data_IF_899627118111
#
_entry.id   IF_899627118111
#
_cell.length_a   1.000
_cell.length_b   1.000
_cell.length_c   1.000
_cell.angle_alpha   90.00
_cell.angle_beta   90.00
_cell.angle_gamma   90.00
#
_symmetry.space_group_name_H-M   'P 1'
#
loop_
_entity.id
_entity.type
_entity.pdbx_description
1 polymer ?
#
# COMPACT_ATOMS: atom_id res chain seq x y z
N UNK A 1 -8.01 6.40 -4.34
CA UNK A 1 -7.55 6.18 -5.40
C UNK A 1 -8.58 5.34 -6.82
N UNK A 2 -9.26 4.68 -6.44
CA UNK A 2 -9.72 3.89 -7.22
C UNK A 2 -10.65 5.00 -8.32
N UNK A 3 -11.33 5.75 -8.61
CA UNK A 3 -11.94 6.36 -9.07
C UNK A 3 -10.79 6.66 -10.65
N UNK A 4 -9.99 7.36 -10.32
CA UNK A 4 -8.93 8.03 -11.61
C UNK A 4 -8.57 6.21 -12.30
N UNK A 5 -8.07 5.38 -11.66
CA UNK A 5 -7.89 3.90 -12.29
C UNK A 5 -9.19 3.33 -13.21
N UNK A 6 -10.36 3.37 -12.42
CA UNK A 6 -11.42 3.26 -13.09
C UNK A 6 -11.89 3.54 -14.20
N UNK A 7 -11.73 4.74 -14.21
CA UNK A 7 -11.74 5.79 -15.54
C UNK A 7 -10.28 5.67 -16.52
N UNK A 8 -9.34 4.73 -16.60
CA UNK A 8 -8.31 4.64 -16.94
C UNK A 8 -7.53 6.03 -16.82
N UNK A 9 -7.02 6.83 -16.02
CA UNK A 9 -6.61 7.94 -15.39
C UNK A 9 -5.91 7.84 -14.73
N UNK A 10 -5.50 6.43 -14.28
CA UNK A 10 -4.40 5.93 -13.13
C UNK A 10 -3.00 6.10 -13.73
N UNK A 11 -2.03 6.20 -12.75
CA UNK A 11 -0.98 6.25 -13.29
C UNK A 11 0.47 6.14 -12.17
N UNK A 12 1.39 6.25 -12.78
CA UNK A 12 2.27 5.61 -11.76
C UNK A 12 2.86 7.03 -11.65
N UNK A 13 3.85 7.71 -9.86
CA UNK A 13 3.19 9.07 -9.05
C UNK A 13 5.02 9.11 -9.71
N UNK A 14 5.11 10.01 -10.06
CA UNK A 14 6.57 10.99 -10.52
C UNK A 14 7.56 9.39 -10.85
N UNK A 15 8.66 9.33 -10.82
CA UNK A 15 9.70 8.13 -10.93
C UNK A 15 9.31 7.11 -10.43
N UNK A 16 8.34 6.67 -9.36
CA UNK A 16 7.35 5.24 -9.28
C UNK A 16 8.10 4.83 -8.55
N UNK A 17 9.48 4.53 -7.82
CA UNK A 17 10.41 4.40 -7.15
C UNK A 17 10.20 4.14 -5.44
N UNK A 18 9.54 5.10 -5.12
CA UNK A 18 8.88 5.17 -3.66
C UNK A 18 8.06 4.58 -3.13
N UNK A 19 8.54 3.57 -2.18
CA UNK A 19 8.19 2.91 -1.83
C UNK A 19 6.03 3.12 -1.29
N UNK A 20 5.31 2.45 -1.68
CA UNK A 20 4.19 2.43 -1.09
C UNK A 20 3.90 2.11 0.28
N UNK A 21 3.60 1.72 1.32
CA UNK A 21 3.22 0.82 2.61
C UNK A 21 1.25 0.30 2.00
N UNK A 22 1.37 -0.74 2.18
CA UNK A 22 -0.20 -1.05 1.74
C UNK A 22 -0.13 -2.60 3.09
N UNK A 23 -1.63 -2.30 3.34
CA UNK A 23 -2.20 -3.87 4.21
C UNK A 23 -3.69 -4.05 3.56
N UNK A 24 -4.23 -5.20 3.49
CA UNK A 24 -5.29 -6.16 3.27
C UNK A 24 -6.53 -5.36 4.72
N UNK A 25 -7.79 -5.34 4.81
CA UNK A 25 -8.40 -4.75 5.82
C UNK A 25 -8.64 -5.60 7.01
N UNK A 26 -8.57 -7.20 6.18
CA UNK A 26 -8.68 -8.33 7.19
C UNK A 26 -7.04 -8.60 7.75
N UNK A 27 -5.77 -8.49 7.43
CA UNK A 27 -4.90 -8.35 7.99
C UNK A 27 -4.93 -7.14 8.97
N UNK A 28 -4.88 -5.80 8.58
CA UNK A 28 -5.12 -4.83 9.68
C UNK A 28 -5.84 -5.30 11.41
N UNK A 29 -6.94 -5.36 11.13
CA UNK A 29 -8.14 -5.92 11.95
C UNK A 29 -7.04 -7.16 12.88
N UNK A 30 -7.43 -7.91 12.16
CA UNK A 30 -6.59 -8.76 12.44
C UNK A 30 -5.31 -8.85 13.51
N UNK A 31 -4.33 -7.84 13.30
CA UNK A 31 -2.97 -7.51 13.28
C UNK A 31 -3.67 -6.49 15.11
N UNK A 32 -4.48 -5.63 15.01
CA UNK A 32 -5.18 -5.40 15.98
C UNK A 32 -5.53 -6.05 17.32
N UNK A 33 -6.39 -6.94 16.88
CA UNK A 33 -7.04 -8.13 17.66
C UNK A 33 -5.70 -8.71 18.34
N UNK A 34 -4.45 -9.12 17.45
CA UNK A 34 -3.27 -10.11 18.57
C UNK A 34 -2.63 -9.36 18.98
N UNK A 35 -2.25 -7.82 18.84
CA UNK A 35 -1.51 -7.44 19.88
C UNK A 35 -2.49 -6.67 20.94
N UNK A 36 -3.12 -6.45 21.60
CA UNK A 36 -4.39 -6.71 22.40
C UNK A 36 -4.26 -7.53 22.95
N UNK A 37 -4.08 -9.12 22.57
CA UNK A 37 -4.02 -10.41 23.57
C UNK A 37 -2.58 -10.73 23.29
N UNK A 38 -1.29 -10.16 23.39
CA UNK A 38 -0.19 -9.94 23.13
C UNK A 38 0.76 -9.19 24.58
N UNK A 39 0.60 -9.68 25.86
CA UNK A 39 0.92 -8.98 26.67
C UNK A 39 2.69 -7.73 26.16
N UNK A 40 3.85 -8.99 26.27
CA UNK A 40 4.55 -8.80 25.11
C UNK A 40 4.92 -7.57 23.93
N UNK A 41 3.32 -7.18 23.48
CA UNK A 41 3.51 -6.27 22.30
C UNK A 41 3.65 -5.02 22.75
N UNK A 42 4.38 -4.74 23.14
CA UNK A 42 4.88 -3.02 23.86
C UNK A 42 5.39 -2.62 22.47
N UNK A 43 5.18 -1.29 22.64
CA UNK A 43 6.10 0.47 21.66
C UNK A 43 5.31 0.31 20.61
N UNK A 44 5.53 0.79 19.34
CA UNK A 44 5.23 0.64 17.99
C UNK A 44 5.78 -0.04 17.11
N UNK A 45 4.26 -0.33 16.53
CA UNK A 45 4.55 -1.72 15.55
C UNK A 45 4.32 -0.71 14.00
N UNK A 46 4.56 -1.74 12.97
CA UNK A 46 3.89 -1.37 11.50
C UNK A 46 3.06 -2.31 10.95
N UNK A 47 2.01 -1.53 10.77
CA UNK A 47 0.31 -1.88 10.01
C UNK A 47 0.75 -2.05 8.52
N UNK A 48 1.60 -3.01 8.43
CA UNK A 48 1.89 -3.20 6.84
C UNK A 48 2.21 -4.21 6.38
N UNK A 49 1.82 -4.74 5.21
CA UNK A 49 2.00 -6.50 4.44
C UNK A 49 3.55 -6.46 4.52
N UNK A 50 3.68 -7.79 4.56
CA UNK A 50 5.59 -8.05 5.14
C UNK A 50 6.34 -7.85 3.85
N UNK A 51 5.51 -7.70 2.15
CA UNK A 51 5.87 -7.01 1.21
C UNK A 51 6.27 -6.22 0.65
N UNK A 52 7.10 -5.09 0.81
CA UNK A 52 6.77 -3.66 0.50
C UNK A 52 7.13 -3.53 -0.90
N UNK A 53 6.29 -2.81 -1.40
CA UNK A 53 6.28 -2.60 -3.18
C UNK A 53 6.73 -0.53 -3.34
N UNK A 54 6.61 -0.67 -4.61
CA UNK A 54 7.10 0.44 -4.99
C UNK A 54 5.61 1.08 -5.40
N UNK A 55 5.28 2.33 -5.94
CA UNK A 55 4.33 2.70 -6.30
C UNK A 55 4.06 2.57 -7.58
N UNK A 56 5.09 2.44 -8.65
CA UNK A 56 5.47 1.19 -9.85
C UNK A 56 4.57 0.09 -9.85
N UNK A 57 5.11 -0.86 -8.94
CA UNK A 57 4.40 -2.44 -8.67
C UNK A 57 2.86 -2.40 -8.26
N UNK A 58 2.83 -1.26 -7.42
CA UNK A 58 1.21 -0.89 -6.58
C UNK A 58 0.34 -0.44 -8.22
N UNK A 59 0.98 0.24 -8.85
CA UNK A 59 -0.21 1.30 -10.24
C UNK A 59 -0.22 -0.27 -11.70
N UNK A 60 0.63 -0.65 -11.42
CA UNK A 60 0.67 -2.02 -12.70
C UNK A 60 -0.09 -3.06 -11.62
N UNK A 61 -0.20 -3.34 -10.80
CA UNK A 61 -1.02 -4.81 -10.29
C UNK A 61 -2.16 -4.07 -9.72
N UNK A 62 -2.80 -2.74 -9.61
CA UNK A 62 -3.83 -1.92 -9.85
C UNK A 62 -4.61 -2.15 -10.98
N UNK A 63 -3.75 -1.67 -12.41
CA UNK A 63 -4.20 -1.76 -13.67
C UNK A 63 -4.57 -3.03 -13.79
N UNK A 64 -3.51 -4.02 -13.60
CA UNK A 64 -3.75 -5.46 -13.86
C UNK A 64 -5.36 -6.02 -13.65
N UNK A 65 -5.39 -5.67 -12.29
CA UNK A 65 -6.80 -6.21 -11.76
C UNK A 65 -7.81 -5.26 -12.42
N UNK A 66 -8.05 -4.04 -12.57
CA UNK A 66 -9.23 -3.35 -12.94
C UNK A 66 -9.38 -3.51 -14.33
N UNK A 67 -8.37 -4.72 -14.84
CA UNK A 67 -8.45 -4.56 -16.70
C UNK A 67 -8.27 -2.74 -17.26
N UNK A 68 -7.51 -2.11 -17.05
CA UNK A 68 -7.44 -0.67 -17.47
C UNK A 68 -5.90 -0.41 -17.30
N UNK A 69 -4.83 -0.41 -18.49
CA UNK A 69 -3.78 0.16 -18.30
C UNK A 69 -3.06 1.78 -17.47
N UNK A 70 -2.11 1.40 -16.33
CA UNK A 70 -2.29 2.68 -15.77
C UNK A 70 -0.83 3.41 -16.44
N UNK A 71 -0.91 3.67 -17.52
CA UNK A 71 0.78 4.20 -18.28
C UNK A 71 1.68 5.59 -17.99
N UNK A 72 0.20 5.98 -18.13
CA UNK A 72 0.75 7.56 -17.68
C UNK A 72 1.18 7.89 -16.33
N UNK A 73 2.17 8.16 -16.59
CA UNK A 73 2.52 8.61 -15.07
C UNK A 73 1.79 10.46 -15.13
N UNK A 74 1.51 10.53 -13.33
CA UNK A 74 1.12 11.46 -12.95
C UNK A 74 2.03 12.45 -12.29
N UNK A 75 2.07 13.65 -12.64
CA UNK A 75 2.89 14.60 -12.36
C UNK A 75 2.66 15.00 -11.19
N UNK A 76 4.07 15.24 -10.53
CA UNK A 76 4.01 15.85 -8.98
C UNK A 76 3.26 16.96 -8.37
N UNK A 77 3.28 17.85 -9.73
CA UNK A 77 2.55 19.06 -9.86
C UNK A 77 1.08 18.67 -9.26
N UNK A 78 0.71 18.24 -10.09
CA UNK A 78 -0.97 17.48 -9.93
C UNK A 78 -1.08 17.21 -8.85
N UNK A 79 -0.45 16.45 -8.38
CA UNK A 79 -0.95 15.61 -6.87
C UNK A 79 -0.83 17.24 -5.56
N UNK A 80 0.57 18.03 -5.90
CA UNK A 80 0.62 19.17 -4.91
C UNK A 80 -1.08 19.91 -4.71
N UNK A 81 -1.26 20.00 -6.59
CA UNK A 81 -2.29 21.00 -6.40
C UNK A 81 -3.71 20.45 -6.18
N UNK A 82 -3.62 18.67 -6.33
CA UNK A 82 -4.77 17.80 -5.83
C UNK A 82 -5.48 17.73 -4.15
N UNK A 83 -3.44 17.42 -3.69
CA UNK A 83 -3.84 17.08 -1.99
C UNK A 83 -2.61 18.13 -1.21
N UNK A 84 -2.15 18.88 -1.83
CA UNK A 84 -1.05 19.96 -1.14
C UNK A 84 -0.12 19.28 -0.46
N UNK A 85 0.08 19.24 1.02
CA UNK A 85 1.09 18.79 1.64
C UNK A 85 1.10 17.23 1.93
N UNK A 86 -0.18 16.66 1.90
CA UNK A 86 -0.37 15.37 1.77
C UNK A 86 -0.35 14.82 0.25
N UNK A 87 0.60 15.26 -0.70
CA UNK A 87 1.02 15.06 -1.61
C UNK A 87 2.71 14.56 -1.14
N UNK A 88 3.05 14.96 -0.37
CA UNK A 88 4.12 14.41 0.26
C UNK A 88 4.36 12.91 0.63
N UNK A 89 3.18 12.51 1.44
CA UNK A 89 3.12 11.07 1.38
C UNK A 89 3.16 10.07 0.28
N UNK A 90 2.82 10.69 -0.75
CA UNK A 90 2.77 9.89 -1.66
C UNK A 90 3.72 9.84 -2.74
N UNK A 91 4.60 10.90 -2.64
CA UNK A 91 5.86 11.23 -3.12
C UNK A 91 7.73 10.72 -2.59
N UNK A 92 7.15 11.11 -1.19
CA UNK A 92 8.32 9.98 -0.04
C UNK A 92 8.11 8.82 -0.26
N UNK A 93 7.67 8.24 0.20
CA UNK A 93 7.48 6.63 0.10
C UNK A 93 8.36 6.55 1.58
N UNK A 94 7.44 5.62 1.95
CA UNK A 94 8.31 4.63 3.32
C UNK A 94 8.28 3.04 2.89
N UNK A 95 10.00 2.39 3.35
CA UNK A 95 9.68 0.89 3.14
C UNK A 95 9.53 0.45 4.23
N UNK A 96 8.01 0.73 4.99
CA UNK A 96 8.02 0.01 6.63
C UNK A 96 7.64 -1.25 6.08
N UNK A 97 8.44 -2.22 7.11
CA UNK A 97 8.28 -3.89 6.94
C UNK A 97 7.25 -4.26 8.97
N UNK A 98 7.09 -5.18 8.83
CA UNK A 98 6.16 -5.39 10.25
C UNK A 98 6.82 -6.27 10.61
N UNK A 99 8.51 -6.67 10.97
CA UNK A 99 9.21 -7.08 11.89
C UNK A 99 8.99 -7.57 13.15
N UNK A 100 8.58 -6.57 13.68
CA UNK A 100 8.17 -6.65 15.30
C UNK A 100 6.47 -7.79 15.23
N UNK A 101 6.04 -7.29 14.47
CA UNK A 101 4.65 -8.41 14.28
C UNK A 101 4.97 -10.06 14.17
N UNK A 102 6.04 -10.01 12.90
CA UNK A 102 6.47 -10.80 12.40
C UNK A 102 7.46 -11.80 13.58
N UNK A 103 8.12 -11.26 14.57
CA UNK A 103 8.88 -11.66 15.70
C UNK A 103 8.39 -12.13 16.45
N UNK A 104 7.02 -11.71 16.49
CA UNK A 104 5.76 -12.21 17.67
C UNK A 104 5.41 -13.34 17.48
N UNK A 105 5.15 -13.97 16.05
CA UNK A 105 4.60 -14.75 15.56
C UNK A 105 3.19 -14.33 14.49
N UNK A 106 3.03 -13.39 14.35
CA UNK A 106 1.84 -12.68 13.58
C UNK A 106 2.08 -13.15 12.12
N UNK A 107 0.89 -14.01 11.52
CA UNK A 107 1.21 -14.58 10.04
C UNK A 107 -0.27 -13.66 9.81
N UNK A 108 0.02 -13.33 8.39
CA UNK A 108 -0.43 -12.42 7.31
C UNK A 108 -0.61 -13.37 6.15
N UNK A 109 -2.32 -13.09 6.21
CA UNK A 109 -3.17 -13.59 5.03
C UNK A 109 -3.11 -13.29 3.67
N UNK A 110 -2.47 -12.12 3.39
CA UNK A 110 -2.42 -11.22 2.60
C UNK A 110 -1.05 -10.67 2.26
N UNK A 111 -0.03 -11.37 1.54
CA UNK A 111 1.22 -11.15 1.35
C UNK A 111 1.33 -10.99 0.36
N UNK A 112 0.95 -11.35 -0.91
CA UNK A 112 1.21 -10.84 -2.48
C UNK A 112 -0.11 -10.08 -2.77
N UNK A 113 0.56 -8.46 -3.22
CA UNK A 113 -0.23 -7.29 -4.09
C UNK A 113 -1.12 -7.85 -5.14
N UNK A 114 -0.77 -8.72 -5.80
CA UNK A 114 -1.21 -8.82 -7.10
C UNK A 114 -3.20 -9.34 -6.87
N UNK A 115 -2.47 -10.86 -5.83
CA UNK A 115 -3.61 -12.04 -5.67
C UNK A 115 -4.39 -10.98 -4.55
N UNK A 116 -3.97 -10.01 -3.84
CA UNK A 116 -4.83 -9.71 -2.97
C UNK A 116 -5.69 -8.30 -3.71
N UNK A 117 -4.84 -7.79 -4.47
CA UNK A 117 -6.10 -6.49 -5.31
C UNK A 117 -7.24 -7.20 -6.07
N UNK A 118 -6.46 -8.22 -7.01
CA UNK A 118 -7.76 -8.81 -7.69
C UNK A 118 -8.83 -9.23 -7.31
N UNK A 119 -8.81 -9.91 -5.41
CA UNK A 119 -9.69 -10.32 -4.43
C UNK A 119 -11.01 -9.18 -3.85
N UNK A 120 -10.65 -7.90 -4.14
CA UNK A 120 -11.09 -6.78 -3.29
C UNK A 120 -11.74 -5.31 -4.40
N UNK A 121 -11.31 -6.13 -6.05
CA UNK A 121 -11.43 -4.97 -6.75
C UNK A 121 -12.83 -5.73 -8.06
#
# INVERSE_FOLDING_TARGET
MLLPFKLGLGGRISHGQQYMPWIHLHDIARLFIFLSQHESAQGVFNGTAPNPVTNQQFTKALGTALNRPAIFPVPAVVLKAAFGEMSELLLGGQKAVPEKAQALGFEFFYTDLQTTLNSVV
#
